data_IF_319225973312
#
_entry.id   IF_319225973312
#
_cell.length_a   1.000
_cell.length_b   1.000
_cell.length_c   1.000
_cell.angle_alpha   90.00
_cell.angle_beta   90.00
_cell.angle_gamma   90.00
#
_symmetry.space_group_name_H-M   'P 1'
#
loop_
_entity.id
_entity.type
_entity.pdbx_description
1 polymer ?
#
# COMPACT_ATOMS: atom_id res chain seq x y z
N UNK A 1 13.64 12.47 18.70
CA UNK A 1 11.82 12.55 19.54
C UNK A 1 10.86 11.88 18.23
N UNK A 2 10.05 11.27 18.29
CA UNK A 2 9.46 10.71 17.01
C UNK A 2 8.25 12.41 17.10
N UNK A 3 8.45 12.67 16.08
CA UNK A 3 7.15 14.17 15.56
C UNK A 3 5.73 14.00 15.74
N UNK A 4 5.42 13.10 16.42
CA UNK A 4 3.74 12.23 16.84
C UNK A 4 3.56 12.90 18.49
N UNK A 5 4.72 12.37 18.78
CA UNK A 5 4.46 12.82 20.78
C UNK A 5 4.33 11.74 21.56
N UNK A 6 4.37 10.70 20.35
CA UNK A 6 4.09 9.18 21.04
C UNK A 6 5.59 8.11 21.18
N UNK A 7 5.63 7.23 21.96
CA UNK A 7 6.44 6.62 21.84
C UNK A 7 6.98 5.70 20.77
N UNK A 8 8.29 4.91 20.46
CA UNK A 8 8.15 4.40 19.52
C UNK A 8 7.97 3.05 19.42
N UNK A 9 7.20 2.42 20.70
CA UNK A 9 6.77 1.32 21.12
C UNK A 9 5.63 1.49 20.64
N UNK A 10 4.89 2.46 20.73
CA UNK A 10 3.13 3.36 20.66
C UNK A 10 3.32 3.44 19.00
N UNK A 11 4.39 3.91 18.14
CA UNK A 11 4.18 4.43 16.94
C UNK A 11 4.27 3.03 16.35
N UNK A 12 5.17 1.79 16.83
CA UNK A 12 5.04 1.02 16.08
C UNK A 12 3.95 -0.27 16.02
N UNK A 13 3.16 -0.56 17.35
CA UNK A 13 2.09 -1.16 17.46
C UNK A 13 0.87 -0.34 16.64
N UNK A 14 0.80 0.52 16.18
CA UNK A 14 -0.55 1.42 15.27
C UNK A 14 0.16 1.16 14.12
N UNK A 15 1.37 0.96 13.57
CA UNK A 15 1.87 0.81 12.35
C UNK A 15 1.78 -0.62 12.18
N UNK A 16 1.64 -1.15 13.07
CA UNK A 16 1.63 -2.90 13.00
C UNK A 16 -0.42 -3.11 12.52
N UNK A 17 -0.78 -2.47 13.74
CA UNK A 17 -2.23 -2.75 13.37
C UNK A 17 -3.04 -2.30 12.12
N UNK A 18 -2.01 -0.68 11.25
CA UNK A 18 -2.83 -0.50 10.15
C UNK A 18 -2.40 -1.42 9.32
N UNK A 19 -1.40 -2.06 9.09
CA UNK A 19 -0.54 -2.99 7.97
C UNK A 19 -1.62 -4.37 8.52
N UNK A 20 -1.62 -5.09 9.55
CA UNK A 20 -2.76 -5.75 9.82
C UNK A 20 -3.85 -5.49 8.71
N UNK A 21 -4.74 -4.33 9.05
CA UNK A 21 -6.05 -4.04 8.68
C UNK A 21 -5.82 -3.84 6.69
N UNK A 22 -5.09 -3.67 6.64
CA UNK A 22 -4.52 -3.19 5.34
C UNK A 22 -4.54 -5.05 4.27
N UNK A 23 -3.85 -5.93 5.24
CA UNK A 23 -3.84 -7.79 5.01
C UNK A 23 -4.65 -8.00 5.33
N UNK A 24 -5.90 -7.62 5.99
CA UNK A 24 -7.18 -8.27 5.98
C UNK A 24 -8.13 -7.74 4.98
N UNK A 25 -8.00 -6.95 3.92
CA UNK A 25 -8.98 -6.70 3.14
C UNK A 25 -9.16 -8.18 2.10
N UNK A 26 -7.95 -8.91 1.81
CA UNK A 26 -8.55 -9.86 1.05
C UNK A 26 -8.30 -11.20 1.24
N UNK A 27 -8.31 -12.08 1.04
CA UNK A 27 -7.83 -13.51 1.46
C UNK A 27 -6.29 -13.89 0.67
N UNK A 28 -5.76 -13.06 -0.53
CA UNK A 28 -5.00 -13.49 -0.85
C UNK A 28 -3.66 -12.64 -0.44
N UNK A 29 -2.81 -13.37 -0.37
CA UNK A 29 -1.74 -12.39 -0.09
C UNK A 29 -1.39 -11.52 -1.10
N UNK A 30 -0.47 -10.55 -0.24
CA UNK A 30 0.03 -9.68 -1.45
C UNK A 30 1.28 -9.96 -1.92
N UNK A 31 1.43 -9.87 -3.07
CA UNK A 31 2.38 -10.53 -4.20
C UNK A 31 3.94 -10.29 -4.01
N UNK A 32 4.35 -9.53 -3.88
CA UNK A 32 5.52 -9.17 -3.02
C UNK A 32 5.90 -7.86 -2.08
N UNK A 33 6.71 -7.41 -1.78
CA UNK A 33 7.55 -6.25 -1.04
C UNK A 33 7.18 -4.94 -1.60
N UNK A 34 7.53 -4.65 -3.49
CA UNK A 34 7.14 -3.85 -4.34
C UNK A 34 5.86 -3.53 -4.16
N UNK A 35 4.45 -4.52 -4.28
CA UNK A 35 3.33 -4.26 -4.37
C UNK A 35 2.90 -3.74 -3.19
N UNK A 36 3.41 -4.65 -1.57
CA UNK A 36 3.28 -4.04 -0.71
C UNK A 36 3.33 -2.63 0.46
N UNK A 37 4.65 -2.26 -0.38
CA UNK A 37 4.80 -0.71 0.15
C UNK A 37 3.75 0.23 -0.98
N UNK A 38 3.57 0.00 -2.32
CA UNK A 38 2.66 0.98 -3.00
C UNK A 38 1.07 0.59 -2.99
N UNK A 39 0.60 -0.55 -2.17
CA UNK A 39 -0.61 -0.66 -1.53
C UNK A 39 -0.86 0.04 -0.41
N UNK A 40 -0.22 -0.12 0.52
CA UNK A 40 0.26 0.52 1.51
C UNK A 40 0.25 1.98 1.70
N UNK A 41 0.99 2.31 0.99
CA UNK A 41 1.20 4.08 0.27
C UNK A 41 -0.37 4.76 0.32
N UNK A 42 -0.88 3.98 -0.86
CA UNK A 42 -2.21 4.17 -1.74
C UNK A 42 -3.34 3.83 -0.04
N UNK A 43 -3.11 3.04 0.45
CA UNK A 43 -4.24 3.04 1.85
C UNK A 43 -4.05 4.05 2.66
N UNK A 44 -2.74 4.37 3.27
CA UNK A 44 -2.33 5.01 4.31
C UNK A 44 -2.72 6.60 3.60
N UNK A 45 -2.42 7.26 2.22
CA UNK A 45 -2.31 8.57 2.13
C UNK A 45 -4.02 9.01 1.90
N UNK A 46 -5.37 7.80 2.21
CA UNK A 46 -6.28 8.37 2.82
C UNK A 46 -6.23 8.67 4.13
N UNK A 47 -5.75 8.73 4.88
CA UNK A 47 -5.98 8.72 6.37
C UNK A 47 -4.49 9.36 6.61
N UNK A 48 -4.22 10.78 6.59
CA UNK A 48 -2.88 11.28 6.96
C UNK A 48 -2.25 11.44 8.47
N UNK A 49 -3.15 10.81 8.99
CA UNK A 49 -2.60 10.60 10.84
C UNK A 49 -1.59 9.15 10.79
N UNK A 50 -2.24 8.04 9.89
CA UNK A 50 -1.27 7.39 9.15
C UNK A 50 -0.44 7.04 8.46
N UNK A 51 -0.41 8.03 7.79
CA UNK A 51 0.74 8.09 6.37
C UNK A 51 2.00 9.14 6.92
N UNK A 52 1.95 9.72 7.87
CA UNK A 52 3.41 9.87 8.66
C UNK A 52 3.67 9.46 9.71
N UNK A 53 3.16 8.42 9.89
CA UNK A 53 3.80 6.91 11.13
C UNK A 53 4.53 6.22 9.91
N UNK A 54 4.61 5.98 8.85
CA UNK A 54 5.42 5.39 7.36
C UNK A 54 6.64 6.21 6.89
N UNK A 55 6.24 7.68 6.93
CA UNK A 55 7.35 8.29 6.38
C UNK A 55 8.21 7.76 5.49
N UNK A 56 7.16 7.41 4.23
CA UNK A 56 7.30 6.99 2.59
C UNK A 56 8.04 8.20 1.86
N UNK A 57 9.03 7.82 1.82
CA UNK A 57 10.09 8.47 0.77
C UNK A 57 10.50 7.80 -0.52
N UNK A 58 10.98 8.51 -1.59
CA UNK A 58 10.91 8.44 -3.11
C UNK A 58 12.17 7.61 -3.25
N UNK A 59 12.00 6.44 -3.88
CA UNK A 59 13.00 5.26 -3.84
C UNK A 59 13.34 4.61 -5.01
N UNK A 60 14.10 3.29 -5.33
CA UNK A 60 13.87 3.17 -6.95
C UNK A 60 13.07 2.29 -7.38
N UNK A 61 11.79 1.90 -6.62
CA UNK A 61 10.83 1.50 -6.94
C UNK A 61 9.66 2.58 -6.62
N UNK A 62 9.80 3.76 -6.49
CA UNK A 62 8.76 4.81 -5.72
C UNK A 62 8.85 5.03 -4.27
N UNK A 63 7.52 5.25 -4.01
CA UNK A 63 7.11 5.72 -2.19
C UNK A 63 7.68 4.25 -1.58
N UNK A 64 8.30 4.60 -0.45
CA UNK A 64 8.93 3.01 0.11
C UNK A 64 8.92 4.19 1.52
N UNK A 65 8.52 2.82 2.18
CA UNK A 65 8.94 3.26 3.85
C UNK A 65 9.92 1.88 4.68
N UNK A 66 10.62 2.22 5.30
CA UNK A 66 11.97 1.38 5.83
C UNK A 66 10.76 1.14 7.28
N UNK A 67 10.02 1.75 7.83
CA UNK A 67 9.69 1.35 9.42
C UNK A 67 7.98 0.58 8.53
N UNK A 68 7.74 0.45 7.69
CA UNK A 68 6.88 -0.55 6.86
C UNK A 68 7.40 -1.84 6.70
N UNK A 69 8.95 -1.97 6.28
CA UNK A 69 9.18 -3.20 5.96
C UNK A 69 10.39 -4.05 7.35
N UNK A 70 10.30 -2.87 8.12
CA UNK A 70 11.11 -3.58 9.55
C UNK A 70 9.77 -3.97 10.38
N UNK A 71 8.72 -3.14 9.94
CA UNK A 71 7.27 -3.97 10.93
C UNK A 71 6.88 -4.87 10.37
N UNK A 72 6.77 -5.29 9.17
CA UNK A 72 6.62 -6.85 8.54
C UNK A 72 7.95 -8.09 8.93
N UNK A 73 9.17 -7.60 9.03
CA UNK A 73 10.12 -8.29 9.27
C UNK A 73 10.36 -8.50 10.92
N UNK A 74 9.83 -7.69 11.72
CA UNK A 74 9.95 -7.86 13.23
C UNK A 74 8.92 -8.36 13.91
N UNK A 75 7.63 -8.43 13.29
CA UNK A 75 6.61 -8.93 13.96
C UNK A 75 5.91 -10.01 12.84
N UNK A 76 6.94 -11.20 13.36
CA UNK A 76 6.49 -12.74 12.25
C UNK A 76 4.96 -13.56 13.39
N UNK A 77 4.86 -13.25 14.67
CA UNK A 77 3.87 -13.42 15.04
C UNK A 77 2.31 -12.71 14.77
N UNK A 78 2.53 -11.79 13.45
CA UNK A 78 1.41 -11.16 12.43
C UNK A 78 1.86 -11.24 11.50
N UNK A 79 2.94 -11.08 10.85
CA UNK A 79 3.20 -11.25 9.32
C UNK A 79 3.86 -12.33 9.10
N UNK A 80 3.29 -12.67 8.07
CA UNK A 80 4.66 -13.94 7.00
C UNK A 80 4.51 -12.96 5.83
N UNK A 81 6.08 -13.05 5.86
CA UNK A 81 6.33 -12.84 4.15
C UNK A 81 7.21 -13.89 3.59
N UNK A 82 6.92 -14.66 2.51
CA UNK A 82 7.46 -16.07 1.90
C UNK A 82 7.01 -16.30 0.39
N UNK A 83 7.49 -16.97 -0.21
CA UNK A 83 7.59 -16.91 -1.59
C UNK A 83 5.96 -16.96 -2.36
N UNK A 84 4.98 -17.01 -1.41
CA UNK A 84 3.46 -16.80 -1.33
C UNK A 84 2.93 -15.65 -1.38
N UNK A 85 3.89 -14.86 -0.95
CA UNK A 85 3.65 -13.11 -1.11
C UNK A 85 3.57 -12.53 0.74
N UNK A 86 3.45 -11.72 0.97
CA UNK A 86 2.73 -10.78 2.33
C UNK A 86 1.47 -11.10 2.96
N UNK A 87 1.57 -11.88 3.65
CA UNK A 87 0.01 -12.36 4.70
C UNK A 87 0.17 -12.18 6.06
N UNK A 88 -1.03 -12.38 6.47
CA UNK A 88 -1.20 -12.85 8.08
C UNK A 88 -1.32 -14.14 8.43
N UNK A 89 -0.64 -13.83 9.98
CA UNK A 89 -1.17 -14.97 10.67
C UNK A 89 -2.28 -15.38 11.20
N UNK A 90 -2.46 -15.65 12.31
CA UNK A 90 -4.20 -16.12 12.94
C UNK A 90 -3.82 -15.22 13.42
N UNK A 91 -2.75 -14.83 14.56
CA UNK A 91 -3.18 -13.55 15.19
C UNK A 91 -2.94 -12.76 14.61
N UNK A 92 -1.97 -12.04 13.28
CA UNK A 92 -2.76 -11.15 12.66
C UNK A 92 -4.01 -10.84 12.42
N UNK A 93 -4.46 -11.70 11.93
CA UNK A 93 -5.88 -11.28 11.87
C UNK A 93 -6.43 -10.97 13.05
N UNK A 94 -6.36 -11.28 13.85
CA UNK A 94 -7.55 -11.54 15.32
C UNK A 94 -6.94 -9.75 15.64
N UNK A 95 -6.00 -9.70 15.79
CA UNK A 95 -5.19 -8.21 15.96
C UNK A 95 -6.02 -7.03 14.98
N UNK A 96 -6.47 -7.34 13.58
CA UNK A 96 -6.99 -6.91 12.53
C UNK A 96 -8.08 -6.31 13.17
N UNK A 97 -9.19 -7.75 13.20
CA UNK A 97 -10.56 -7.53 13.20
C UNK A 97 -10.59 -6.88 14.48
N UNK A 98 -9.80 -6.74 16.01
CA UNK A 98 -10.01 -6.24 17.27
C UNK A 98 -9.96 -4.86 17.00
N UNK A 99 -8.94 -4.26 15.94
CA UNK A 99 -8.37 -3.15 15.83
C UNK A 99 -9.57 -2.28 15.34
N UNK A 100 -9.93 -2.75 13.88
CA UNK A 100 -11.68 -2.26 13.62
C UNK A 100 -12.72 -2.16 14.75
N UNK A 101 -12.71 -3.17 15.32
CA UNK A 101 -14.10 -3.53 16.06
C UNK A 101 -14.17 -2.28 17.44
N UNK A 102 -12.77 -1.95 18.24
CA UNK A 102 -12.77 -1.27 18.91
C UNK A 102 -11.62 0.01 19.10
N UNK A 103 -10.86 -0.18 18.16
CA UNK A 103 -10.35 1.48 18.09
C UNK A 103 -10.67 3.05 17.14
N UNK A 104 -11.96 2.46 16.45
CA UNK A 104 -12.51 3.46 15.42
C UNK A 104 -13.71 3.07 15.61
N UNK A 105 -14.32 4.86 15.50
CA UNK A 105 -15.45 4.77 15.37
C UNK A 105 -16.47 4.43 14.14
N UNK A 106 -17.89 4.40 14.24
CA UNK A 106 -18.32 3.55 13.01
C UNK A 106 -18.23 4.29 11.65
N UNK A 107 -17.99 5.50 11.78
CA UNK A 107 -18.08 6.41 10.65
C UNK A 107 -16.62 6.44 10.21
N UNK A 108 -15.24 6.45 11.01
CA UNK A 108 -13.72 5.95 10.66
C UNK A 108 -13.66 4.75 9.91
N UNK A 109 -14.44 3.28 10.98
CA UNK A 109 -14.36 2.16 10.27
C UNK A 109 -14.80 1.92 8.98
N UNK A 110 -16.20 2.34 9.18
CA UNK A 110 -16.16 2.59 7.22
C UNK A 110 -16.10 2.64 6.11
N UNK A 111 -15.04 3.85 6.95
CA UNK A 111 -14.05 4.04 5.61
C UNK A 111 -12.93 3.54 5.25
N UNK A 112 -12.25 3.01 6.27
CA UNK A 112 -11.53 2.57 6.80
C UNK A 112 -11.48 1.41 5.68
N UNK A 113 -12.49 0.14 6.14
CA UNK A 113 -12.84 -1.06 5.34
C UNK A 113 -13.24 -0.68 3.88
N UNK A 114 -13.90 0.44 3.18
CA UNK A 114 -14.27 1.00 1.98
C UNK A 114 -12.52 0.92 1.30
N UNK A 115 -11.89 1.57 1.86
CA UNK A 115 -10.62 1.85 1.33
C UNK A 115 -9.70 0.71 1.67
N UNK A 116 -9.16 0.35 2.22
CA UNK A 116 -8.94 -1.40 2.54
C UNK A 116 -9.33 -2.37 1.25
N UNK A 117 -11.01 -2.53 0.95
CA UNK A 117 -11.50 -3.10 0.17
C UNK A 117 -11.09 -2.93 -1.42
N UNK A 118 -10.57 -1.22 -1.89
CA UNK A 118 -10.84 -0.60 -2.90
C UNK A 118 -9.42 -1.51 -2.92
N UNK A 119 -8.22 -1.20 -2.37
CA UNK A 119 -7.17 -0.74 -2.17
C UNK A 119 -6.70 -2.76 -2.45
N UNK A 120 -7.00 -3.58 -1.74
CA UNK A 120 -7.06 -5.05 -1.74
C UNK A 120 -7.32 -5.44 -2.93
N UNK A 121 -8.52 -5.24 -3.74
CA UNK A 121 -9.17 -5.62 -5.11
C UNK A 121 -8.91 -5.14 -6.15
N UNK A 122 -8.81 -3.59 -6.03
CA UNK A 122 -8.24 -3.51 -7.50
C UNK A 122 -6.54 -3.59 -7.67
N UNK A 123 -5.88 -3.22 -6.75
CA UNK A 123 -4.29 -3.18 -6.88
C UNK A 123 -4.09 -4.27 -7.04
N UNK A 124 -3.97 -5.45 -6.13
CA UNK A 124 -4.00 -7.22 -6.03
C UNK A 124 -4.07 -7.27 -7.68
N UNK A 125 -5.01 -7.00 -8.31
CA UNK A 125 -4.93 -7.75 -10.07
C UNK A 125 -3.38 -7.42 -10.83
N UNK A 126 -3.17 -6.04 -10.53
CA UNK A 126 -1.93 -5.25 -10.83
C UNK A 126 -0.42 -6.24 -10.81
N UNK A 127 0.08 -6.18 -12.01
CA UNK A 127 1.61 -6.54 -12.04
C UNK A 127 2.61 -5.32 -11.07
N UNK A 128 3.56 -5.64 -10.31
CA UNK A 128 4.59 -4.32 -9.81
C UNK A 128 4.62 -3.57 -10.97
N UNK A 129 4.79 -3.41 -12.30
CA UNK A 129 5.03 -2.69 -13.43
C UNK A 129 4.00 -1.28 -14.01
N UNK A 130 2.31 -2.36 -13.63
CA UNK A 130 1.65 -2.05 -13.89
C UNK A 130 1.20 -0.65 -12.30
N UNK A 131 0.94 -1.19 -11.13
CA UNK A 131 1.15 -0.73 -9.96
C UNK A 131 2.12 0.45 -9.92
N UNK A 132 3.55 0.21 -10.12
CA UNK A 132 4.87 1.37 -10.41
C UNK A 132 4.15 2.67 -11.35
N UNK A 133 3.57 2.06 -12.38
CA UNK A 133 3.77 2.75 -13.76
C UNK A 133 2.27 4.06 -12.97
N UNK A 134 1.60 3.32 -12.36
CA UNK A 134 0.26 4.13 -12.05
C UNK A 134 0.69 5.22 -10.24
N UNK A 135 1.21 4.58 -9.80
CA UNK A 135 1.95 5.58 -9.02
C UNK A 135 2.85 6.70 -9.28
N UNK A 136 3.66 6.00 -9.95
CA UNK A 136 4.36 7.35 -10.72
C UNK A 136 4.10 8.39 -11.56
N UNK A 137 3.29 8.08 -12.17
CA UNK A 137 2.24 9.14 -13.26
C UNK A 137 1.00 9.69 -11.91
N UNK A 138 0.99 9.24 -11.01
CA UNK A 138 0.04 10.17 -9.84
C UNK A 138 0.67 10.62 -9.03
N UNK A 139 1.63 10.75 -8.51
CA UNK A 139 2.31 11.25 -7.10
C UNK A 139 4.09 11.14 -7.54
N UNK A 140 4.67 12.45 -6.52
CA UNK A 140 5.82 12.60 -7.57
C UNK A 140 6.77 11.97 -6.62
N UNK A 141 6.87 10.69 -6.85
CA UNK A 141 7.78 9.69 -5.86
C UNK A 141 9.18 9.27 -7.02
N UNK A 142 9.49 10.00 -8.23
CA UNK A 142 10.43 9.14 -9.45
C UNK A 142 11.68 9.79 -9.47
N UNK A 143 11.98 10.63 -8.30
CA UNK A 143 13.33 11.49 -8.22
C UNK A 143 14.49 10.07 -8.35
N UNK A 144 14.34 8.94 -7.62
CA UNK A 144 15.56 8.01 -7.47
C UNK A 144 15.09 6.70 -8.15
N UNK A 145 14.22 6.93 -9.16
CA UNK A 145 13.98 5.63 -9.84
C UNK A 145 14.58 5.09 -10.87
N UNK A 146 15.22 3.70 -10.95
CA UNK A 146 16.06 3.00 -11.82
C UNK A 146 14.85 2.10 -13.44
N UNK A 147 13.55 2.95 -12.82
CA UNK A 147 12.48 1.80 -13.76
C UNK A 147 11.98 2.89 -14.12
N UNK A 148 11.95 4.25 -14.17
CA UNK A 148 10.67 4.97 -14.83
C UNK A 148 10.96 5.03 -16.45
N UNK A 149 12.23 4.94 -16.81
CA UNK A 149 12.48 5.21 -18.57
C UNK A 149 11.66 3.51 -19.07
N UNK A 150 12.25 2.69 -18.36
CA UNK A 150 11.55 1.39 -18.94
C UNK A 150 10.56 1.07 -18.70
N UNK A 151 9.54 1.95 -17.62
CA UNK A 151 7.79 1.77 -17.62
C UNK A 151 7.39 2.82 -18.81
N UNK A 152 7.73 3.74 -18.76
CA UNK A 152 7.73 5.21 -19.91
C UNK A 152 7.82 4.80 -21.47
N UNK A 153 8.43 3.81 -21.67
CA UNK A 153 8.96 3.35 -23.20
C UNK A 153 8.01 2.14 -23.62
N UNK A 154 6.74 1.20 -22.15
CA UNK A 154 5.68 0.73 -22.55
C UNK A 154 4.47 1.67 -21.96
N UNK A 155 4.45 2.86 -21.71
CA UNK A 155 3.26 3.73 -21.14
C UNK A 155 1.85 3.25 -21.80
N UNK A 156 1.66 3.14 -23.25
CA UNK A 156 0.70 2.81 -23.65
C UNK A 156 0.12 1.24 -23.55
N UNK A 157 1.04 0.26 -23.29
CA UNK A 157 0.82 -1.26 -23.06
C UNK A 157 0.19 -1.24 -21.86
N UNK A 158 1.22 -0.29 -20.64
CA UNK A 158 0.85 -0.36 -19.18
C UNK A 158 -1.04 0.39 -19.03
N UNK A 159 -0.75 1.57 -19.39
CA UNK A 159 -2.44 2.51 -19.39
C UNK A 159 -3.28 1.71 -19.94
N UNK A 160 -2.81 1.15 -21.13
CA UNK A 160 -4.22 -0.17 -22.06
C UNK A 160 -4.88 -1.07 -21.40
N UNK A 161 -3.87 -1.60 -20.34
CA UNK A 161 -3.64 -2.55 -19.51
C UNK A 161 -4.44 -2.27 -17.95
N UNK A 162 -4.39 -1.36 -16.94
CA UNK A 162 -5.00 -0.72 -16.23
C UNK A 162 -6.21 -0.30 -16.74
N UNK A 163 -6.69 0.32 -18.17
CA UNK A 163 -8.19 0.52 -18.31
C UNK A 163 -8.52 -0.75 -18.53
N UNK A 164 -8.14 -1.95 -19.60
CA UNK A 164 -9.18 -3.25 -19.29
C UNK A 164 -9.26 -3.49 -18.36
N UNK A 165 -8.51 -3.06 -17.13
CA UNK A 165 -8.87 -3.97 -15.74
C UNK A 165 -10.14 -2.82 -14.89
N UNK A 166 -10.47 -2.04 -15.37
CA UNK A 166 -11.05 -0.55 -14.89
C UNK A 166 -10.40 0.12 -13.74
N UNK A 167 -9.41 -0.15 -13.74
CA UNK A 167 -8.48 0.94 -12.82
C UNK A 167 -8.63 2.17 -13.12
N UNK A 168 -8.33 2.66 -14.17
CA UNK A 168 -8.51 3.87 -14.74
C UNK A 168 -9.71 4.07 -15.59
N UNK A 169 -10.28 5.07 -15.77
CA UNK A 169 -10.60 5.93 -16.77
C UNK A 169 -10.27 5.75 -18.20
N UNK A 170 -11.30 6.36 -19.32
CA UNK A 170 -10.73 6.37 -20.71
C UNK A 170 -10.28 8.12 -21.07
N UNK A 171 -10.34 8.73 -19.99
CA UNK A 171 -9.93 9.96 -19.70
C UNK A 171 -8.56 9.99 -19.13
N UNK A 172 -8.69 9.02 -17.94
CA UNK A 172 -7.29 8.86 -17.34
C UNK A 172 -6.32 8.18 -18.36
N UNK A 173 -6.76 7.18 -19.02
CA UNK A 173 -5.94 6.79 -19.97
C UNK A 173 -5.27 7.73 -21.03
N UNK A 174 -6.09 8.48 -21.70
CA UNK A 174 -5.40 9.68 -22.46
C UNK A 174 -4.21 10.94 -21.76
N UNK A 175 -4.42 10.77 -20.75
CA UNK A 175 -3.49 11.81 -20.02
C UNK A 175 -2.21 10.75 -19.50
N UNK A 176 -2.36 9.79 -19.09
CA UNK A 176 -0.89 9.12 -19.33
C UNK A 176 -0.03 8.48 -20.34
N UNK A 177 -0.39 8.91 -21.27
CA UNK A 177 -0.20 8.32 -22.92
C UNK A 177 0.56 9.66 -23.81
N UNK A 178 -0.23 10.82 -22.99
CA UNK A 178 0.04 12.06 -23.76
C UNK A 178 1.36 12.65 -23.47
N UNK A 179 1.84 12.69 -21.34
CA UNK A 179 2.22 12.73 -21.20
C UNK A 179 4.09 12.33 -21.70
#
# INVERSE_FOLDING_TARGET
>A
MPESGLSFEEEEAIRSKFIAILLSGADRPIKNKINFQKELFLFAKSFPKFFALFEFIPHYYGPYSQSAADSIENHDDYFVSDTKGIYLTAEGKNIAEESLLNEFSTENREKIIISMNIVRSLYDSLTSDELMFLVYKTYDYTEKSDKIDSLLEKKEYLAGRLLKKGVITEKRYRELIED
#
